data_IF_647947540504
#
_entry.id   IF_647947540504
#
_cell.length_a   1.000
_cell.length_b   1.000
_cell.length_c   1.000
_cell.angle_alpha   90.00
_cell.angle_beta   90.00
_cell.angle_gamma   90.00
#
_symmetry.space_group_name_H-M   'P 1'
#
loop_
_entity.id
_entity.type
_entity.pdbx_description
1 polymer ?
#
# COMPACT_ATOMS: atom_id res chain seq x y z
N UNK A 1 2.00 -1.19 -31.59
CA UNK A 1 2.43 0.10 -31.59
C UNK A 1 3.20 0.56 -29.72
N UNK A 2 2.80 -0.60 -29.42
CA UNK A 2 2.87 -0.81 -27.86
C UNK A 2 4.15 -0.95 -27.21
N UNK A 3 4.72 -1.81 -27.88
CA UNK A 3 6.44 -3.15 -27.37
C UNK A 3 7.06 -1.82 -27.52
N UNK A 4 7.33 -0.85 -28.79
CA UNK A 4 8.48 -0.07 -29.11
C UNK A 4 8.35 0.84 -28.19
N UNK A 5 7.16 1.65 -27.53
CA UNK A 5 7.63 2.11 -26.33
C UNK A 5 7.49 1.79 -25.45
N UNK A 6 7.55 0.67 -24.61
CA UNK A 6 7.40 -0.07 -23.05
C UNK A 6 8.89 -0.18 -23.45
N UNK A 7 9.71 -0.69 -24.26
CA UNK A 7 11.04 -1.02 -24.54
C UNK A 7 11.96 0.28 -24.56
N UNK A 8 11.87 1.18 -25.06
CA UNK A 8 12.47 2.40 -24.64
C UNK A 8 12.16 3.47 -23.63
N UNK A 9 11.17 3.27 -22.81
CA UNK A 9 10.65 3.34 -21.20
C UNK A 9 11.82 2.64 -20.47
N UNK A 10 11.76 1.48 -20.43
CA UNK A 10 12.89 0.72 -19.79
C UNK A 10 14.06 1.12 -20.05
N UNK A 11 14.46 0.65 -21.47
CA UNK A 11 16.38 1.42 -21.59
C UNK A 11 16.67 2.59 -20.90
N UNK A 12 15.74 4.03 -20.68
CA UNK A 12 16.04 5.25 -20.34
C UNK A 12 15.73 4.61 -18.67
N UNK A 13 15.02 4.35 -18.44
CA UNK A 13 14.84 3.76 -16.69
C UNK A 13 16.21 3.72 -16.30
N UNK A 14 16.71 2.42 -16.92
CA UNK A 14 17.70 1.63 -16.21
C UNK A 14 19.39 2.49 -16.79
N UNK A 15 19.52 3.32 -17.68
CA UNK A 15 20.51 4.22 -17.66
C UNK A 15 20.52 5.45 -16.52
N UNK A 16 19.29 5.94 -16.31
CA UNK A 16 18.81 6.73 -14.73
C UNK A 16 19.53 6.54 -13.61
N UNK A 17 19.06 4.58 -13.55
CA UNK A 17 19.18 4.32 -12.50
C UNK A 17 20.85 3.82 -12.35
N UNK A 18 21.58 4.09 -13.22
CA UNK A 18 23.17 4.22 -13.15
C UNK A 18 24.16 4.97 -12.71
N UNK A 19 23.28 6.20 -13.28
CA UNK A 19 23.83 7.51 -12.90
C UNK A 19 23.34 7.96 -11.73
N UNK A 20 22.04 7.36 -10.90
CA UNK A 20 21.47 7.48 -9.61
C UNK A 20 22.70 7.30 -8.55
N UNK A 21 22.74 6.13 -8.83
CA UNK A 21 23.96 4.80 -8.12
C UNK A 21 25.13 5.77 -8.15
N UNK A 22 25.85 5.73 -9.29
CA UNK A 22 27.09 7.03 -9.19
C UNK A 22 27.27 8.09 -8.23
N UNK A 23 25.85 8.68 -8.21
CA UNK A 23 25.86 9.89 -7.60
C UNK A 23 25.45 9.84 -6.45
N UNK A 24 25.04 8.56 -5.72
CA UNK A 24 25.20 8.10 -4.20
C UNK A 24 26.16 7.45 -3.80
N UNK A 25 26.96 7.17 -4.84
CA UNK A 25 28.12 6.42 -4.57
C UNK A 25 29.50 7.65 -4.22
N UNK A 26 29.19 8.58 -4.82
CA UNK A 26 30.38 9.73 -5.00
C UNK A 26 29.63 11.02 -3.67
N UNK A 27 28.79 10.61 -3.22
CA UNK A 27 28.35 11.80 -2.30
C UNK A 27 27.54 12.62 -2.61
N UNK A 28 26.86 13.00 -3.77
CA UNK A 28 26.29 14.00 -4.39
C UNK A 28 24.71 13.89 -4.33
N UNK A 29 24.50 13.69 -2.89
CA UNK A 29 22.89 12.96 -2.47
C UNK A 29 21.83 14.45 -2.87
N UNK A 30 22.01 15.49 -3.13
CA UNK A 30 20.95 16.27 -3.67
C UNK A 30 20.92 16.36 -5.12
N UNK A 31 22.03 16.22 -5.80
CA UNK A 31 21.57 15.51 -7.32
C UNK A 31 20.64 14.18 -7.38
N UNK A 32 21.29 13.15 -6.13
CA UNK A 32 21.39 11.95 -6.86
C UNK A 32 19.31 12.52 -6.44
N UNK A 33 18.56 12.85 -5.76
CA UNK A 33 17.54 12.81 -5.38
C UNK A 33 16.58 13.90 -6.06
N UNK A 34 17.52 14.87 -7.02
CA UNK A 34 16.57 15.51 -7.91
C UNK A 34 16.34 15.04 -8.87
N UNK A 35 17.39 14.06 -9.42
CA UNK A 35 17.56 13.06 -10.20
C UNK A 35 16.55 11.95 -10.47
N UNK A 36 16.42 11.33 -9.12
CA UNK A 36 15.46 10.70 -8.79
C UNK A 36 13.86 10.94 -9.06
N UNK A 37 13.51 12.46 -8.18
CA UNK A 37 12.39 12.93 -8.12
C UNK A 37 11.61 13.21 -9.51
N UNK A 38 12.84 13.78 -10.37
CA UNK A 38 12.27 14.68 -11.88
C UNK A 38 12.05 13.19 -13.03
N UNK A 39 13.34 12.42 -13.11
CA UNK A 39 13.64 11.26 -14.15
C UNK A 39 13.01 9.81 -13.73
N UNK A 40 13.74 9.15 -12.43
CA UNK A 40 13.18 8.30 -12.15
C UNK A 40 12.11 7.77 -11.78
N UNK A 41 11.45 8.51 -10.50
CA UNK A 41 10.43 8.02 -9.90
C UNK A 41 8.83 7.60 -10.83
N UNK A 42 9.15 8.91 -11.87
CA UNK A 42 7.99 8.85 -12.47
C UNK A 42 7.71 7.75 -13.43
N UNK A 43 9.18 6.97 -14.06
CA UNK A 43 9.40 5.85 -15.03
C UNK A 43 9.13 4.68 -14.08
N UNK A 44 9.18 4.79 -12.66
CA UNK A 44 9.06 3.80 -11.38
C UNK A 44 7.15 3.80 -11.26
N UNK A 45 6.43 4.47 -11.13
CA UNK A 45 5.17 4.62 -11.13
C UNK A 45 4.77 3.87 -12.34
N UNK A 46 5.30 4.03 -13.95
CA UNK A 46 4.43 3.75 -14.76
C UNK A 46 4.76 2.26 -14.56
N UNK A 47 6.23 1.62 -14.13
CA UNK A 47 6.08 0.16 -14.20
C UNK A 47 5.43 -0.64 -13.24
N UNK A 48 5.21 -0.37 -12.02
CA UNK A 48 4.86 -0.80 -10.83
C UNK A 48 3.18 -0.95 -11.22
N UNK A 49 2.50 0.42 -12.01
CA UNK A 49 1.28 0.15 -12.90
C UNK A 49 1.21 -1.33 -14.12
N UNK A 50 2.39 -1.53 -14.90
CA UNK A 50 2.70 -2.32 -15.64
C UNK A 50 3.11 -3.93 -15.04
N UNK A 51 3.60 -3.91 -14.02
CA UNK A 51 3.91 -5.37 -13.07
C UNK A 51 2.65 -5.69 -12.26
N UNK A 52 1.86 -4.75 -12.17
CA UNK A 52 0.87 -5.10 -10.59
C UNK A 52 -0.12 -5.69 -11.66
N UNK A 53 -0.71 -5.51 -12.96
CA UNK A 53 -1.51 -5.96 -13.98
C UNK A 53 -2.95 -5.17 -13.85
N UNK A 54 -3.74 -5.23 -14.74
CA UNK A 54 -5.00 -4.89 -14.36
C UNK A 54 -5.95 -5.20 -13.42
N UNK A 55 -5.81 -6.70 -13.48
CA UNK A 55 -6.44 -7.85 -12.05
C UNK A 55 -6.63 -6.52 -10.99
N UNK A 56 -5.71 -5.82 -10.52
CA UNK A 56 -5.65 -4.94 -9.48
C UNK A 56 -5.54 -3.50 -9.67
N UNK A 57 -5.77 -3.36 -10.81
CA UNK A 57 -6.44 -1.50 -11.32
C UNK A 57 -7.98 -1.69 -10.98
N UNK A 58 -8.41 -0.43 -10.33
CA UNK A 58 -9.57 -0.08 -9.92
C UNK A 58 -10.27 -1.21 -9.02
N UNK A 59 -9.51 -2.38 -8.43
CA UNK A 59 -10.09 -3.35 -7.53
C UNK A 59 -10.90 -2.93 -6.54
N UNK A 60 -10.14 -2.00 -5.52
CA UNK A 60 -10.78 -1.62 -4.41
C UNK A 60 -11.64 -0.29 -4.38
N UNK A 61 -12.72 -0.46 -3.66
CA UNK A 61 -13.34 0.84 -3.27
C UNK A 61 -12.67 1.47 -2.68
N UNK A 62 -11.70 1.19 -1.20
CA UNK A 62 -11.18 2.04 -0.46
C UNK A 62 -9.70 1.40 -0.45
N UNK A 63 -8.99 2.47 -0.26
CA UNK A 63 -7.29 2.18 0.24
C UNK A 63 -7.10 2.83 1.27
N UNK A 64 -7.18 2.53 2.60
CA UNK A 64 -6.30 3.54 3.98
C UNK A 64 -5.10 3.19 4.15
N UNK A 65 -4.24 4.22 4.36
CA UNK A 65 -2.95 4.31 4.44
C UNK A 65 -2.13 4.99 5.43
N UNK A 66 -1.70 4.39 6.22
CA UNK A 66 -0.47 4.74 7.38
C UNK A 66 0.66 6.09 6.50
N UNK A 67 0.78 6.76 6.57
CA UNK A 67 1.59 8.00 6.24
C UNK A 67 2.89 8.29 7.24
N UNK A 68 3.63 7.75 6.90
CA UNK A 68 5.18 7.77 7.61
C UNK A 68 5.92 9.28 7.08
N UNK A 69 7.45 8.78 6.60
CA UNK A 69 8.15 9.80 6.26
C UNK A 69 8.89 9.59 4.52
N UNK A 70 8.19 8.46 3.99
CA UNK A 70 8.61 8.00 3.25
C UNK A 70 7.30 8.25 2.74
N UNK A 71 7.02 8.94 1.46
CA UNK A 71 5.86 9.22 0.57
C UNK A 71 5.97 8.23 -0.70
N UNK A 72 6.94 8.05 -1.07
CA UNK A 72 6.97 7.17 -2.12
C UNK A 72 6.16 5.71 -2.19
N UNK A 73 6.59 4.56 -1.42
CA UNK A 73 5.89 3.72 -1.53
C UNK A 73 4.39 3.73 -1.12
N UNK A 74 3.75 4.98 -0.93
CA UNK A 74 2.18 4.81 -0.67
C UNK A 74 2.27 5.45 -2.09
N UNK A 75 2.30 6.50 -2.54
CA UNK A 75 2.30 7.06 -4.31
C UNK A 75 2.56 5.84 -4.87
N UNK A 76 3.32 4.75 -4.59
CA UNK A 76 3.73 3.43 -5.56
C UNK A 76 2.27 2.70 -5.43
N UNK A 77 1.64 2.42 -4.32
CA UNK A 77 0.34 1.72 -3.98
C UNK A 77 -0.60 2.56 -4.96
N UNK A 78 -0.76 3.88 -4.65
CA UNK A 78 -2.40 4.29 -5.36
C UNK A 78 -1.95 4.88 -6.91
N UNK A 79 -0.66 4.16 -7.15
CA UNK A 79 -0.81 4.29 -8.45
C UNK A 79 -0.59 3.22 -9.29
N UNK A 80 -0.51 2.17 -8.42
CA UNK A 80 -1.02 0.63 -8.92
C UNK A 80 -2.40 0.55 -8.89
N UNK A 81 -3.12 0.51 -8.07
CA UNK A 81 -4.68 0.12 -7.68
C UNK A 81 -5.88 1.13 -7.96
N UNK A 82 -5.35 2.77 -8.16
CA UNK A 82 -6.59 3.47 -8.36
C UNK A 82 -7.50 3.20 -7.77
N UNK A 83 -7.94 3.46 -6.46
CA UNK A 83 -9.30 3.23 -5.98
C UNK A 83 -10.16 4.32 -6.06
N UNK A 84 -11.48 4.16 -5.54
CA UNK A 84 -12.51 4.97 -5.49
C UNK A 84 -12.46 5.69 -4.38
N UNK A 85 -12.26 5.75 -3.15
CA UNK A 85 -11.54 6.12 -2.09
C UNK A 85 -10.67 6.08 -1.91
N UNK A 86 -9.75 7.28 -0.84
CA UNK A 86 -8.46 7.09 0.12
C UNK A 86 -8.75 7.80 1.53
N UNK A 87 -8.00 6.80 2.03
CA UNK A 87 -8.13 7.44 3.20
C UNK A 87 -6.70 7.29 4.36
N UNK A 88 -6.26 8.70 4.83
CA UNK A 88 -4.75 8.76 5.58
C UNK A 88 -4.86 8.69 6.47
N UNK A 89 -4.02 7.82 7.44
CA UNK A 89 -3.53 8.01 9.04
C UNK A 89 -2.11 8.59 9.11
N UNK A 90 -2.15 9.34 9.47
CA UNK A 90 -1.13 10.20 9.46
C UNK A 90 -0.67 10.98 11.22
N UNK A 91 0.72 11.27 11.44
CA UNK A 91 0.79 11.88 12.75
C UNK A 91 1.10 13.27 12.17
N UNK A 92 1.33 14.01 13.40
CA UNK A 92 1.78 15.26 13.54
C UNK A 92 3.09 15.35 12.75
N UNK A 93 4.14 14.61 12.80
CA UNK A 93 5.41 14.77 12.16
C UNK A 93 5.22 14.15 10.38
N UNK A 94 4.14 13.67 10.26
CA UNK A 94 3.99 12.87 8.78
C UNK A 94 3.06 13.65 7.84
N UNK A 95 2.16 14.57 9.04
CA UNK A 95 1.23 15.56 8.38
C UNK A 95 2.08 16.80 6.83
N UNK A 96 2.79 16.68 6.70
CA UNK A 96 3.76 17.53 5.56
C UNK A 96 4.28 16.45 4.34
N UNK A 97 4.04 15.31 4.53
CA UNK A 97 4.15 14.28 3.86
C UNK A 97 2.85 14.07 2.83
N UNK A 98 1.78 14.40 3.30
CA UNK A 98 0.85 14.57 2.17
C UNK A 98 0.45 15.21 1.72
N UNK A 99 0.99 16.41 1.37
CA UNK A 99 1.46 17.09 -0.10
C UNK A 99 1.94 16.48 -0.83
N UNK A 100 2.91 15.90 -0.71
CA UNK A 100 4.25 14.99 -1.74
C UNK A 100 2.99 13.57 -2.18
N UNK A 101 2.25 12.83 -1.43
CA UNK A 101 1.10 12.12 -1.44
C UNK A 101 0.57 12.64 -2.60
N UNK A 102 -0.62 13.25 -2.43
CA UNK A 102 -1.50 13.98 -3.34
C UNK A 102 -1.13 14.52 -4.64
N UNK A 103 -0.29 15.27 -4.72
CA UNK A 103 0.82 16.16 -5.46
C UNK A 103 1.36 14.92 -6.49
N UNK A 104 1.86 13.63 -6.15
CA UNK A 104 2.65 12.68 -6.41
C UNK A 104 1.58 11.30 -7.30
N UNK A 105 0.16 11.54 -7.17
CA UNK A 105 -0.70 10.97 -7.66
C UNK A 105 -1.93 11.61 -8.39
N UNK A 106 -1.08 11.03 -9.82
CA UNK A 106 -2.20 11.84 -10.57
C UNK A 106 -3.69 12.17 -10.37
N UNK A 107 -5.12 11.17 -10.51
CA UNK A 107 -6.16 11.14 -10.06
C UNK A 107 -6.50 12.02 -8.41
N UNK A 108 -5.47 12.15 -7.43
CA UNK A 108 -5.58 12.77 -6.17
C UNK A 108 -5.60 14.32 -6.76
N UNK A 109 -3.98 14.48 -7.49
CA UNK A 109 -4.03 16.18 -7.31
C UNK A 109 -5.23 16.30 -8.42
N UNK A 110 -5.49 15.86 -9.26
CA UNK A 110 -6.47 16.82 -10.52
C UNK A 110 -8.27 16.44 -9.84
N UNK A 111 -8.08 15.97 -8.06
CA UNK A 111 -9.58 15.97 -7.38
C UNK A 111 -10.27 14.48 -7.72
N UNK A 112 -10.00 13.90 -8.95
CA UNK A 112 -10.84 13.09 -9.01
C UNK A 112 -11.53 12.03 -8.66
N UNK A 113 -10.82 11.77 -7.33
CA UNK A 113 -10.68 10.39 -5.90
C UNK A 113 -11.03 11.66 -5.12
N UNK A 114 -12.24 11.15 -4.14
CA UNK A 114 -11.93 11.59 -2.83
C UNK A 114 -11.22 10.79 -1.75
N UNK A 115 -10.37 12.12 -0.82
CA UNK A 115 -9.55 11.49 0.22
C UNK A 115 -10.46 12.06 1.20
N UNK A 116 -10.19 11.52 2.67
CA UNK A 116 -10.04 11.88 3.80
C UNK A 116 -8.82 11.64 4.44
N UNK A 117 -8.46 12.46 5.36
CA UNK A 117 -7.24 12.45 6.78
C UNK A 117 -7.95 12.11 8.26
N UNK A 118 -7.08 11.62 8.73
CA UNK A 118 -7.11 11.52 10.13
C UNK A 118 -5.79 11.74 10.96
N UNK A 119 -5.58 12.57 11.84
CA UNK A 119 -4.39 12.41 12.90
C UNK A 119 -4.52 11.10 14.08
N UNK A 120 -3.18 10.56 13.92
CA UNK A 120 -3.36 9.49 14.69
C UNK A 120 -1.81 10.14 15.64
N UNK A 121 -2.27 9.36 17.00
CA UNK A 121 -1.12 9.19 17.69
C UNK A 121 -0.09 7.68 18.10
N UNK A 122 0.83 7.98 17.64
CA UNK A 122 1.98 7.11 17.43
C UNK A 122 2.10 5.72 18.89
N UNK A 123 2.04 6.83 19.88
CA UNK A 123 1.64 5.28 20.94
C UNK A 123 0.04 5.27 21.52
N UNK A 124 -0.55 5.40 20.58
CA UNK A 124 -2.33 5.38 20.99
C UNK A 124 -2.45 4.04 19.88
N UNK A 125 -2.15 2.62 20.09
CA UNK A 125 -2.72 1.75 19.01
C UNK A 125 -3.98 1.86 18.73
N UNK A 126 -4.50 1.63 19.74
CA UNK A 126 -6.27 1.60 20.01
C UNK A 126 -7.22 2.61 18.96
N UNK A 127 -6.03 4.20 19.01
CA UNK A 127 -6.79 4.89 18.14
C UNK A 127 -6.59 4.89 16.82
N UNK A 128 -5.44 3.84 16.77
CA UNK A 128 -4.81 3.54 15.13
C UNK A 128 -6.80 2.17 14.75
N UNK A 129 -6.71 1.40 15.19
CA UNK A 129 -7.93 0.35 15.27
C UNK A 129 -9.29 1.02 15.02
N UNK A 130 -9.77 2.19 16.00
CA UNK A 130 -10.99 2.48 16.14
C UNK A 130 -11.17 3.50 14.81
N UNK A 131 -10.43 4.36 14.37
CA UNK A 131 -10.30 4.84 12.98
C UNK A 131 -10.29 3.84 11.81
N UNK A 132 -9.67 3.34 11.74
CA UNK A 132 -9.89 2.10 10.35
C UNK A 132 -10.88 1.50 10.16
N UNK A 133 -11.52 1.02 11.96
CA UNK A 133 -13.01 0.51 12.04
C UNK A 133 -14.50 1.79 11.62
N UNK A 134 -14.15 2.89 11.94
CA UNK A 134 -15.30 3.27 11.71
C UNK A 134 -15.38 4.13 10.37
N UNK A 135 -13.95 4.59 9.71
CA UNK A 135 -13.91 4.30 8.61
C UNK A 135 -14.53 3.31 7.56
N UNK A 136 -14.02 1.82 7.83
CA UNK A 136 -14.59 0.68 7.16
C UNK A 136 -16.18 0.83 7.40
N UNK A 137 -17.04 1.15 8.25
CA UNK A 137 -18.27 1.04 8.96
C UNK A 137 -18.78 2.06 8.12
N UNK A 138 -18.28 3.23 7.96
CA UNK A 138 -18.95 4.61 7.09
C UNK A 138 -18.81 3.96 5.60
N UNK A 139 -17.88 3.07 5.25
CA UNK A 139 -17.88 2.87 3.40
C UNK A 139 -18.85 1.58 3.42
N UNK A 140 -19.60 1.28 4.54
CA UNK A 140 -20.50 0.09 4.39
C UNK A 140 -19.70 -1.11 4.31
N UNK A 141 -19.23 -1.29 5.64
CA UNK A 141 -18.33 -3.03 5.93
C UNK A 141 -18.10 -3.64 4.91
N UNK A 142 -17.68 -2.99 3.63
CA UNK A 142 -16.81 -4.12 2.27
C UNK A 142 -18.12 -4.30 1.17
N UNK A 143 -19.82 -3.67 1.34
CA UNK A 143 -20.86 -4.04 0.97
C UNK A 143 -20.24 -3.59 -0.49
N UNK A 144 -19.43 -2.49 -0.19
CA UNK A 144 -19.36 -1.27 -1.90
C UNK A 144 -18.52 -1.90 -2.81
N UNK A 145 -18.04 -2.96 -2.58
CA UNK A 145 -16.15 -3.56 -2.93
C UNK A 145 -14.95 -3.90 -2.30
N UNK A 146 -14.05 -4.38 -2.43
CA UNK A 146 -12.81 -4.68 -1.26
C UNK A 146 -12.18 -3.10 -1.18
N UNK A 147 -11.59 -3.27 0.55
CA UNK A 147 -11.68 -2.57 0.98
C UNK A 147 -9.63 -3.06 1.25
N UNK A 148 -8.49 -2.00 1.35
CA UNK A 148 -7.20 -2.13 1.50
C UNK A 148 -6.78 -1.60 2.38
N UNK A 149 -5.93 -2.04 3.32
CA UNK A 149 -4.64 -1.19 4.13
C UNK A 149 -3.49 -1.39 3.81
N UNK A 150 -2.67 -0.04 3.42
CA UNK A 150 -1.48 -0.02 3.37
C UNK A 150 -0.62 0.12 4.37
N UNK A 151 0.41 -0.59 4.90
CA UNK A 151 0.93 -0.30 6.14
C UNK A 151 2.54 0.04 5.80
N UNK A 152 2.85 0.32 4.56
CA UNK A 152 4.31 0.43 4.46
C UNK A 152 4.81 1.61 4.31
N UNK A 153 3.88 2.52 4.98
CA UNK A 153 4.36 4.17 5.65
C UNK A 153 4.39 4.00 7.17
N UNK A 154 5.12 4.29 8.19
CA UNK A 154 4.64 4.79 9.48
C UNK A 154 5.86 4.51 10.34
N UNK A 155 5.54 4.68 11.75
CA UNK A 155 6.27 3.87 12.88
C UNK A 155 5.58 2.28 12.99
N UNK A 156 6.63 1.75 13.39
CA UNK A 156 6.31 0.36 13.56
C UNK A 156 5.25 0.01 14.22
N UNK A 157 5.04 0.83 14.87
CA UNK A 157 3.79 0.79 16.45
C UNK A 157 2.42 1.12 15.39
N UNK A 158 2.28 1.84 14.31
CA UNK A 158 1.26 2.20 13.46
C UNK A 158 1.47 0.85 12.48
N UNK A 159 2.67 0.65 12.12
CA UNK A 159 2.67 -0.45 10.50
C UNK A 159 1.78 -1.78 10.97
N UNK A 160 2.03 -2.11 12.79
CA UNK A 160 1.05 -3.20 12.96
C UNK A 160 0.42 -3.19 13.87
N UNK A 161 -0.30 -1.94 13.96
CA UNK A 161 -1.79 -1.57 14.40
C UNK A 161 -2.89 -2.06 13.21
N UNK A 162 -2.44 -1.33 11.67
CA UNK A 162 -2.80 -1.22 10.85
C UNK A 162 -2.61 -2.35 10.39
N UNK A 163 -1.94 -3.45 9.95
CA UNK A 163 -2.03 -4.82 9.86
C UNK A 163 -2.79 -5.53 10.55
N UNK A 164 -3.20 -5.52 11.85
CA UNK A 164 -3.54 -6.42 12.76
C UNK A 164 -5.24 -5.84 12.57
N UNK A 165 -5.51 -4.58 11.95
CA UNK A 165 -6.84 -4.35 12.06
C UNK A 165 -7.07 -4.75 10.70
N UNK A 166 -6.65 -4.81 9.29
CA UNK A 166 -6.97 -5.23 8.52
C UNK A 166 -7.36 -7.09 8.56
N UNK A 167 -6.59 -7.22 9.08
CA UNK A 167 -6.66 -9.17 9.48
C UNK A 167 -7.84 -9.33 10.01
N UNK A 168 -8.13 -8.75 11.16
CA UNK A 168 -9.45 -8.87 11.98
C UNK A 168 -10.70 -8.41 11.34
N UNK A 169 -10.85 -7.45 10.54
CA UNK A 169 -11.65 -6.80 9.43
C UNK A 169 -12.16 -7.60 8.49
N UNK A 170 -11.03 -8.23 7.98
CA UNK A 170 -10.87 -9.20 6.70
C UNK A 170 -11.21 -8.06 5.28
N UNK A 171 -10.10 -7.34 5.71
CA UNK A 171 -9.19 -6.10 4.67
C UNK A 171 -8.24 -7.19 4.18
N UNK A 172 -7.94 -6.27 2.86
CA UNK A 172 -7.00 -6.79 1.45
C UNK A 172 -5.72 -5.94 2.87
N UNK A 173 -4.41 -6.47 3.24
CA UNK A 173 -3.23 -5.71 3.71
C UNK A 173 -2.49 -5.48 2.51
N UNK A 174 -2.39 -4.49 1.92
CA UNK A 174 -1.24 -4.24 1.28
C UNK A 174 0.49 -3.66 1.11
N UNK A 175 1.07 -4.12 0.57
CA UNK A 175 2.78 -3.66 0.81
C UNK A 175 3.40 -3.37 -0.44
N UNK A 176 4.27 -2.58 -0.47
CA UNK A 176 4.91 -2.01 -0.94
C UNK A 176 6.71 -2.80 -0.99
N UNK A 177 7.13 -4.12 -1.76
CA UNK A 177 8.48 -4.55 -1.75
C UNK A 177 9.28 -4.11 -2.69
N UNK A 178 10.88 -4.50 -2.87
CA UNK A 178 11.41 -4.05 -3.85
C UNK A 178 12.04 -5.78 -4.38
N UNK A 179 12.68 -6.42 -5.81
CA UNK A 179 12.55 -7.18 -5.94
C UNK A 179 14.72 -7.23 -5.48
N UNK A 180 14.89 -5.87 -5.62
CA UNK A 180 16.52 -6.05 -5.41
C UNK A 180 16.89 -4.68 -4.26
N UNK A 181 17.71 -5.03 -3.39
CA UNK A 181 18.05 -3.80 -2.63
C UNK A 181 19.69 -3.54 -2.37
N UNK A 182 20.10 -2.68 -2.95
CA UNK A 182 21.43 -1.74 -3.02
C UNK A 182 22.34 -2.18 -1.64
N UNK A 183 22.74 -2.66 -1.37
CA UNK A 183 23.14 -2.50 0.09
C UNK A 183 24.33 -1.58 0.58
N UNK A 184 24.89 -1.01 0.00
CA UNK A 184 26.18 0.05 -0.59
C UNK A 184 25.52 1.19 -0.31
N UNK A 185 24.10 1.44 -0.95
CA UNK A 185 23.45 2.77 -0.36
C UNK A 185 22.40 2.62 0.10
N UNK A 186 22.12 1.41 0.85
CA UNK A 186 20.98 1.45 1.42
C UNK A 186 19.98 1.54 1.46
N UNK A 187 19.27 1.36 -0.02
CA UNK A 187 18.01 1.93 -0.67
C UNK A 187 17.58 0.96 -1.54
N UNK A 188 16.50 0.49 -2.15
CA UNK A 188 15.94 -0.45 -2.97
C UNK A 188 16.49 -0.19 -4.06
N UNK A 189 16.86 -0.57 -5.48
CA UNK A 189 16.84 -0.75 -7.08
C UNK A 189 15.82 -0.11 -7.38
N UNK A 190 15.35 1.41 -7.69
CA UNK A 190 14.29 2.11 -8.35
C UNK A 190 13.73 0.87 -9.73
N UNK A 191 12.56 1.18 -9.73
CA UNK A 191 12.22 0.17 -11.34
C UNK A 191 11.79 -1.29 -10.36
N UNK A 192 12.34 -2.09 -9.22
CA UNK A 192 12.50 -2.94 -9.00
C UNK A 192 11.00 -3.45 -7.67
N UNK A 193 10.29 -2.32 -7.54
CA UNK A 193 9.12 -2.29 -6.86
C UNK A 193 8.19 -3.06 -7.54
N UNK A 194 7.13 -3.77 -5.93
CA UNK A 194 6.22 -4.64 -6.89
C UNK A 194 5.33 -3.98 -5.57
N UNK A 195 4.08 -4.59 -5.95
CA UNK A 195 2.94 -4.18 -4.69
C UNK A 195 2.67 -5.58 -4.53
N UNK A 196 2.66 -6.22 -2.65
CA UNK A 196 2.31 -7.09 -2.37
C UNK A 196 0.49 -7.47 -1.69
N UNK A 197 -0.25 -8.42 -1.90
CA UNK A 197 -1.24 -8.21 -0.88
C UNK A 197 -0.45 -9.56 0.37
N UNK A 198 -0.38 -9.09 1.71
CA UNK A 198 -0.06 -10.02 2.65
C UNK A 198 -1.16 -11.01 2.82
N UNK A 199 -0.88 -12.34 3.03
CA UNK A 199 -1.75 -13.24 3.24
C UNK A 199 -2.16 -13.29 5.07
N UNK A 200 -3.52 -13.43 5.46
CA UNK A 200 -4.12 -12.82 6.59
C UNK A 200 -3.73 -13.98 7.23
N UNK A 201 -2.65 -14.34 8.26
CA UNK A 201 -2.59 -15.04 8.98
C UNK A 201 -3.73 -16.38 9.99
N UNK A 202 -4.51 -15.14 9.79
CA UNK A 202 -5.83 -16.10 10.97
C UNK A 202 -6.45 -17.07 10.03
N UNK A 203 -6.51 -17.17 8.28
CA UNK A 203 -6.98 -17.58 7.50
C UNK A 203 -6.12 -18.52 7.26
N UNK A 204 -4.82 -18.23 6.92
CA UNK A 204 -3.80 -19.24 6.27
C UNK A 204 -3.57 -20.15 7.23
N UNK A 205 -3.79 -19.96 8.47
CA UNK A 205 -3.38 -21.08 9.61
C UNK A 205 -4.25 -22.11 10.28
N UNK A 206 -5.66 -21.57 9.63
CA UNK A 206 -7.22 -22.43 10.12
C UNK A 206 -7.95 -21.94 11.45
N UNK A 207 -6.53 -21.90 12.47
CA UNK A 207 -6.92 -21.42 13.59
C UNK A 207 -8.62 -20.79 13.58
N UNK A 208 -8.79 -19.46 12.94
CA UNK A 208 -10.13 -18.87 13.46
C UNK A 208 -11.01 -19.34 12.40
N UNK A 209 -11.12 -20.16 11.38
CA UNK A 209 -12.41 -20.97 10.96
C UNK A 209 -12.19 -21.58 11.46
N UNK A 210 -11.46 -22.71 12.27
CA UNK A 210 -11.70 -23.27 13.23
C UNK A 210 -12.57 -23.08 14.34
N UNK A 211 -12.24 -21.85 15.27
CA UNK A 211 -13.14 -21.27 16.49
C UNK A 211 -14.42 -21.13 15.81
N UNK A 212 -14.42 -20.36 14.83
CA UNK A 212 -15.99 -20.02 13.62
C UNK A 212 -16.78 -21.21 13.26
N UNK A 213 -16.25 -22.36 12.88
CA UNK A 213 -17.04 -22.95 12.86
C UNK A 213 -17.32 -23.77 14.04
N UNK A 214 -16.59 -23.96 14.84
CA UNK A 214 -16.64 -24.59 16.82
C UNK A 214 -18.39 -23.51 16.90
N UNK A 215 -18.08 -21.98 17.05
CA UNK A 215 -19.22 -21.10 17.61
C UNK A 215 -20.48 -21.95 16.60
N UNK A 216 -20.56 -21.71 15.40
CA UNK A 216 -21.64 -21.91 14.53
C UNK A 216 -21.81 -23.92 15.43
N UNK A 217 -21.21 -24.34 15.31
CA UNK A 217 -21.63 -26.11 15.03
C UNK A 217 -22.49 -25.51 16.91
N UNK A 218 -21.31 -25.09 17.73
CA UNK A 218 -22.63 -25.16 19.45
C UNK A 218 -23.50 -24.39 19.12
N UNK A 219 -23.45 -23.48 18.09
CA UNK A 219 -24.94 -22.98 17.99
C UNK A 219 -26.39 -23.11 17.14
N UNK A 220 -25.73 -24.82 16.79
CA UNK A 220 -26.72 -25.64 15.58
C UNK A 220 -26.74 -25.34 14.76
N UNK A 221 -25.75 -24.95 14.05
CA UNK A 221 -25.52 -24.13 12.64
C UNK A 221 -24.90 -24.68 11.94
N UNK A 222 -24.94 -26.31 11.98
CA UNK A 222 -24.14 -27.03 11.46
C UNK A 222 -23.84 -27.37 9.67
N UNK A 223 -24.71 -26.91 8.73
CA UNK A 223 -24.70 -26.63 7.50
C UNK A 223 -23.59 -26.05 7.49
N UNK A 224 -23.89 -24.77 8.31
CA UNK A 224 -22.83 -22.86 7.88
C UNK A 224 -21.17 -23.51 8.92
N UNK A 225 -21.27 -24.35 9.61
CA UNK A 225 -20.14 -24.88 10.25
C UNK A 225 -19.20 -26.01 9.30
N UNK A 226 -20.08 -26.27 8.11
CA UNK A 226 -19.56 -27.56 7.80
C UNK A 226 -18.79 -26.77 6.81
N UNK A 227 -19.99 -25.99 5.85
CA UNK A 227 -19.43 -25.31 4.56
C UNK A 227 -18.30 -23.85 4.84
N UNK A 228 -17.75 -24.02 6.66
CA UNK A 228 -16.94 -23.21 6.57
C UNK A 228 -15.31 -23.81 6.67
N UNK A 229 -15.15 -25.19 7.13
CA UNK A 229 -14.37 -25.83 7.42
C UNK A 229 -14.51 -26.49 5.46
N UNK A 230 -14.80 -26.34 4.74
CA UNK A 230 -14.85 -26.92 3.42
C UNK A 230 -13.71 -25.79 2.21
N UNK A 231 -14.03 -25.03 2.42
CA UNK A 231 -13.29 -23.57 2.14
C UNK A 231 -11.97 -23.19 2.60
#
# INVERSE_FOLDING_TARGET
MGETKEVTDMDGLEAHVDKWVALRRSGRFQEAGELYKSQIFPLVQKRIKTKTGEALWSKYYGIMLTVGTSPEPLILTLSAVHPQKVFFLYTKKSEHFLCDIISGVDYLARGEVIYDRELVEEARVLDIYQKIRNKWEEWGRGCNGPIGVDNTGGKKSMVSAAAVAAYFLGLDLLYVDSEEYLEDIRAPKPGTEYLVILPNPLLALGDLRSDRALELFNAGLYDAAHSMLEQ
#
